data_IF_889660233118
#
_entry.id   IF_889660233118
#
_cell.length_a   1.000
_cell.length_b   1.000
_cell.length_c   1.000
_cell.angle_alpha   90.00
_cell.angle_beta   90.00
_cell.angle_gamma   90.00
#
_symmetry.space_group_name_H-M   'P 1'
#
loop_
_entity.id
_entity.type
_entity.pdbx_description
1 polymer ?
#
# COMPACT_ATOMS: atom_id res chain seq x y z
N UNK A 1 -19.97 31.74 -3.42
CA UNK A 1 -19.13 31.18 -3.50
C UNK A 1 -19.35 29.69 -3.13
N UNK A 2 -18.77 29.07 -4.56
CA UNK A 2 -19.46 27.12 -4.07
C UNK A 2 -17.70 26.90 -3.62
N UNK A 3 -17.83 25.54 -2.65
CA UNK A 3 -16.36 24.98 -2.30
C UNK A 3 -16.82 23.21 -2.83
N UNK A 4 -15.37 23.18 -3.27
CA UNK A 4 -15.41 21.59 -4.13
C UNK A 4 -14.85 20.96 -3.21
N UNK A 5 -14.75 19.66 -2.69
CA UNK A 5 -14.45 18.93 -1.60
C UNK A 5 -13.48 17.48 -2.67
N UNK A 6 -12.62 17.28 -2.68
CA UNK A 6 -12.38 16.18 -3.33
C UNK A 6 -11.24 15.03 -2.87
N UNK A 7 -11.61 14.19 -2.87
CA UNK A 7 -11.43 12.49 -1.93
C UNK A 7 -10.66 11.64 -2.87
N UNK A 8 -9.04 12.10 -2.48
CA UNK A 8 -8.05 11.50 -3.34
C UNK A 8 -7.99 9.87 -3.74
N UNK A 9 -8.38 9.54 -2.56
CA UNK A 9 -8.30 7.94 -2.27
C UNK A 9 -8.82 6.63 -3.78
N UNK A 10 -10.35 7.69 -4.38
CA UNK A 10 -10.88 7.14 -5.30
C UNK A 10 -10.75 6.92 -6.43
N UNK A 11 -10.13 8.68 -6.89
CA UNK A 11 -10.19 8.99 -8.24
C UNK A 11 -7.99 8.87 -8.73
N UNK A 12 -8.23 8.76 -10.03
CA UNK A 12 -6.89 8.53 -10.80
C UNK A 12 -6.33 10.04 -10.03
N UNK A 13 -4.73 10.23 -10.02
CA UNK A 13 -4.75 11.89 -10.12
C UNK A 13 -4.75 12.94 -11.16
N UNK A 14 -4.43 12.14 -12.51
CA UNK A 14 -4.67 12.98 -13.67
C UNK A 14 -6.23 13.40 -13.99
N UNK A 15 -7.52 12.53 -13.43
CA UNK A 15 -9.14 12.58 -13.51
C UNK A 15 -9.39 13.51 -12.93
N UNK A 16 -8.64 13.42 -11.44
CA UNK A 16 -9.02 14.46 -10.46
C UNK A 16 -8.79 16.11 -11.02
N UNK A 17 -7.16 16.23 -11.32
CA UNK A 17 -6.44 17.51 -11.56
C UNK A 17 -7.39 18.00 -13.19
N UNK A 18 -8.33 17.07 -13.70
CA UNK A 18 -8.97 17.32 -15.15
C UNK A 18 -10.04 18.10 -14.06
N UNK A 19 -11.09 17.59 -13.46
CA UNK A 19 -11.85 18.08 -12.88
C UNK A 19 -11.85 19.22 -12.01
N UNK A 20 -10.83 19.59 -11.11
CA UNK A 20 -9.84 20.50 -10.31
C UNK A 20 -10.48 21.85 -10.96
N UNK A 21 -9.29 21.59 -12.43
CA UNK A 21 -9.04 22.63 -13.62
C UNK A 21 -10.00 23.32 -14.18
N UNK A 22 -11.18 22.50 -14.45
CA UNK A 22 -13.25 23.28 -14.95
C UNK A 22 -13.27 24.05 -13.84
N UNK A 23 -13.46 23.39 -12.60
CA UNK A 23 -13.98 23.64 -11.44
C UNK A 23 -13.57 25.16 -10.85
N UNK A 24 -12.43 25.53 -10.96
CA UNK A 24 -11.55 26.99 -10.96
C UNK A 24 -11.74 27.26 -11.87
N UNK A 25 -11.93 27.14 -13.14
CA UNK A 25 -12.01 28.22 -14.10
C UNK A 25 -13.48 28.53 -14.02
N UNK A 26 -14.55 27.85 -13.44
CA UNK A 26 -15.90 28.16 -13.48
C UNK A 26 -16.35 27.38 -14.85
N UNK A 27 -15.86 26.69 -15.36
CA UNK A 27 -16.54 26.26 -16.87
C UNK A 27 -17.55 25.69 -16.75
N UNK A 28 -18.25 24.50 -16.10
CA UNK A 28 -19.21 23.91 -15.31
C UNK A 28 -19.94 25.01 -15.52
N UNK A 29 -20.24 26.70 -14.75
CA UNK A 29 -21.16 27.09 -14.75
C UNK A 29 -21.56 28.02 -15.83
N UNK A 30 -22.64 28.19 -16.45
CA UNK A 30 -23.53 28.87 -17.68
C UNK A 30 -22.93 30.69 -17.83
N UNK A 31 -22.77 31.11 -16.67
CA UNK A 31 -21.80 32.48 -16.77
C UNK A 31 -20.67 32.72 -16.76
N UNK A 32 -19.80 31.76 -17.36
CA UNK A 32 -18.48 31.68 -17.66
C UNK A 32 -17.76 32.11 -18.85
N UNK A 33 -17.30 33.07 -18.28
CA UNK A 33 -16.44 34.20 -19.38
C UNK A 33 -14.72 34.19 -19.10
N UNK A 34 -14.42 33.99 -19.96
CA UNK A 34 -12.70 33.35 -20.37
C UNK A 34 -11.87 34.59 -20.13
N UNK A 35 -12.11 36.22 -19.57
CA UNK A 35 -11.21 36.62 -19.29
C UNK A 35 -11.60 37.31 -17.86
N UNK A 36 -12.87 36.50 -17.25
CA UNK A 36 -13.24 37.09 -15.73
C UNK A 36 -13.02 35.81 -14.54
N UNK A 37 -11.59 36.20 -13.87
CA UNK A 37 -11.39 35.29 -12.80
C UNK A 37 -12.39 34.97 -11.48
N UNK A 38 -12.96 35.98 -11.06
CA UNK A 38 -14.20 36.33 -9.96
C UNK A 38 -15.20 35.08 -10.29
N UNK A 39 -15.49 33.97 -11.29
CA UNK A 39 -16.57 33.24 -11.34
C UNK A 39 -16.23 31.62 -10.95
N UNK A 40 -14.89 31.62 -10.51
CA UNK A 40 -14.10 30.36 -10.57
C UNK A 40 -14.20 30.09 -9.29
N UNK A 41 -14.42 28.77 -8.69
CA UNK A 41 -14.89 28.14 -7.34
C UNK A 41 -13.28 27.89 -6.75
N UNK A 42 -13.42 27.75 -5.39
CA UNK A 42 -12.74 27.34 -4.46
C UNK A 42 -12.34 25.73 -4.57
N UNK A 43 -11.46 25.24 -4.38
CA UNK A 43 -11.37 23.63 -4.56
C UNK A 43 -10.35 23.14 -3.55
N UNK A 44 -10.78 22.30 -2.87
CA UNK A 44 -10.26 21.83 -1.13
C UNK A 44 -9.89 20.82 -1.66
N UNK A 45 -8.57 20.13 -1.48
CA UNK A 45 -8.03 18.67 -1.83
C UNK A 45 -7.61 17.72 -0.25
N UNK A 46 -8.25 16.97 0.17
CA UNK A 46 -7.80 16.80 1.71
C UNK A 46 -6.77 14.63 1.06
N UNK A 47 -6.33 14.39 2.38
CA UNK A 47 -5.67 13.23 1.69
C UNK A 47 -4.75 12.98 0.93
N UNK A 48 -3.97 14.22 0.81
CA UNK A 48 -2.69 14.36 -0.75
C UNK A 48 -1.12 13.34 -0.31
N UNK A 49 -1.23 13.01 0.96
CA UNK A 49 -0.55 11.78 1.63
C UNK A 49 -1.05 10.57 0.72
N UNK A 50 -1.83 10.19 0.36
CA UNK A 50 -2.22 9.10 -0.07
C UNK A 50 -2.63 8.96 -1.19
N UNK A 51 -1.99 9.16 -2.50
CA UNK A 51 -2.50 9.24 -3.85
C UNK A 51 -2.49 8.00 -5.06
N UNK A 52 -3.79 7.73 -5.58
CA UNK A 52 -4.29 7.13 -6.57
C UNK A 52 -3.60 7.25 -7.60
N UNK A 53 -2.68 6.19 -7.73
CA UNK A 53 -1.83 5.90 -9.24
C UNK A 53 -1.85 4.86 -9.73
N UNK A 54 -2.12 4.79 -11.31
CA UNK A 54 -2.37 3.36 -12.13
C UNK A 54 -0.94 2.47 -11.75
N UNK A 55 -0.73 1.31 -11.83
CA UNK A 55 0.13 0.97 -12.18
C UNK A 55 1.57 1.09 -11.86
N UNK A 56 2.79 1.06 -12.81
CA UNK A 56 4.52 1.71 -11.97
C UNK A 56 4.67 3.15 -12.07
N UNK A 57 3.77 4.00 -12.55
CA UNK A 57 3.49 5.12 -12.34
C UNK A 57 4.40 6.22 -11.63
N UNK A 58 4.21 5.96 -10.55
CA UNK A 58 4.89 5.96 -9.25
C UNK A 58 6.04 6.34 -8.79
N UNK A 59 6.75 4.94 -9.86
CA UNK A 59 7.91 4.57 -9.71
C UNK A 59 9.29 5.39 -10.62
N UNK A 60 8.42 5.03 -12.09
CA UNK A 60 8.81 5.28 -13.25
C UNK A 60 8.75 6.49 -13.55
N UNK A 61 7.54 7.77 -13.11
CA UNK A 61 7.40 8.90 -13.81
C UNK A 61 8.55 10.06 -13.18
N UNK A 62 9.17 10.84 -13.72
CA UNK A 62 10.16 11.52 -13.51
C UNK A 62 9.37 13.31 -14.18
N UNK A 63 9.79 14.21 -13.33
CA UNK A 63 9.96 15.72 -13.21
C UNK A 63 10.87 16.09 -13.61
N UNK A 64 11.51 17.12 -14.69
CA UNK A 64 12.22 17.45 -15.20
C UNK A 64 12.15 19.54 -15.16
N UNK A 65 12.96 19.85 -14.41
CA UNK A 65 13.10 21.09 -14.15
C UNK A 65 14.65 21.51 -14.45
N UNK A 66 14.42 22.62 -15.13
CA UNK A 66 15.89 23.56 -14.99
C UNK A 66 16.30 25.10 -14.18
N UNK A 67 17.11 25.14 -13.80
CA UNK A 67 17.64 26.25 -12.83
C UNK A 67 17.91 27.48 -13.63
N UNK A 68 18.51 27.62 -14.68
CA UNK A 68 18.99 28.43 -15.68
C UNK A 68 20.19 28.62 -15.72
N UNK A 69 20.85 27.88 -14.91
CA UNK A 69 22.37 27.66 -15.18
C UNK A 69 22.96 26.45 -16.33
N UNK A 70 24.14 26.40 -16.80
CA UNK A 70 24.70 25.41 -17.70
C UNK A 70 24.77 23.99 -17.23
N UNK A 71 24.34 22.75 -17.78
CA UNK A 71 24.53 21.74 -16.69
C UNK A 71 22.93 21.56 -15.57
N UNK A 72 22.62 22.64 -15.10
CA UNK A 72 21.95 22.07 -13.69
C UNK A 72 20.68 21.45 -13.94
N UNK A 73 19.92 20.40 -15.24
CA UNK A 73 19.03 19.85 -15.46
C UNK A 73 19.01 18.85 -14.08
N UNK A 74 17.80 19.31 -13.35
CA UNK A 74 17.32 18.51 -12.09
C UNK A 74 15.98 17.39 -12.51
N UNK A 75 16.32 16.03 -12.18
CA UNK A 75 15.54 15.32 -12.24
C UNK A 75 14.98 14.72 -10.96
N UNK A 76 13.75 14.66 -10.89
CA UNK A 76 12.82 14.32 -9.87
C UNK A 76 11.92 13.14 -9.94
N UNK A 77 11.88 11.83 -9.00
CA UNK A 77 10.81 11.07 -9.26
C UNK A 77 9.37 11.47 -8.45
N UNK A 78 8.48 10.72 -9.09
CA UNK A 78 7.24 10.78 -8.45
C UNK A 78 7.27 10.55 -7.19
N UNK A 79 7.88 9.42 -6.75
CA UNK A 79 8.05 8.33 -5.58
C UNK A 79 8.50 9.37 -4.29
N UNK A 80 9.39 10.42 -4.96
CA UNK A 80 10.19 11.34 -3.94
C UNK A 80 9.09 12.23 -3.69
N UNK A 81 8.15 13.03 -4.41
CA UNK A 81 7.41 14.23 -4.28
C UNK A 81 6.51 13.28 -3.36
N UNK A 82 5.76 12.15 -3.62
CA UNK A 82 4.69 11.29 -2.54
C UNK A 82 5.33 11.08 -1.16
N UNK A 83 6.66 10.93 -0.97
CA UNK A 83 6.82 11.18 0.35
C UNK A 83 6.98 12.36 1.00
N UNK A 84 7.63 13.23 0.46
CA UNK A 84 8.24 14.58 0.87
C UNK A 84 7.15 15.67 0.74
N UNK A 85 6.93 16.06 0.11
CA UNK A 85 5.59 17.08 -0.61
C UNK A 85 4.84 16.56 -1.71
N UNK A 86 3.94 16.02 -1.40
CA UNK A 86 2.53 15.37 -2.80
C UNK A 86 1.88 16.76 -2.86
N UNK A 87 2.09 17.60 -2.21
CA UNK A 87 1.04 18.78 -2.33
C UNK A 87 1.76 19.52 -3.52
N UNK A 88 3.10 19.81 -3.66
CA UNK A 88 3.75 20.26 -4.42
C UNK A 88 3.19 19.48 -6.28
N UNK A 89 3.23 18.26 -5.75
CA UNK A 89 3.09 17.35 -7.28
C UNK A 89 1.48 17.67 -7.78
N UNK A 90 1.03 17.55 -6.96
CA UNK A 90 -0.88 18.20 -7.14
C UNK A 90 -0.43 19.57 -7.81
N UNK A 91 -0.14 20.48 -7.66
CA UNK A 91 -0.21 21.98 -7.60
C UNK A 91 0.35 22.19 -9.34
N UNK A 92 1.15 21.55 -9.29
CA UNK A 92 2.31 21.25 -10.82
C UNK A 92 1.36 20.65 -12.13
N UNK A 93 0.33 19.31 -11.30
CA UNK A 93 -0.19 18.77 -12.54
C UNK A 93 -1.68 19.84 -12.74
N UNK A 94 -2.01 20.12 -11.57
CA UNK A 94 -3.40 21.15 -12.18
C UNK A 94 -2.59 22.14 -13.34
N UNK A 95 -1.89 22.83 -12.70
CA UNK A 95 -0.98 24.12 -13.34
C UNK A 95 -0.88 24.05 -14.46
N UNK A 96 -0.72 22.41 -14.99
CA UNK A 96 -0.32 22.29 -16.40
C UNK A 96 -1.43 21.96 -17.48
N UNK A 97 -2.81 21.68 -16.23
CA UNK A 97 -3.93 21.65 -16.87
C UNK A 97 -4.45 23.14 -17.07
N UNK A 98 -4.30 23.88 -16.84
CA UNK A 98 -4.92 25.39 -16.96
C UNK A 98 -3.88 25.90 -18.03
N UNK A 99 -4.58 26.93 -18.60
CA UNK A 99 -4.00 28.03 -20.00
C UNK A 99 -2.55 28.69 -19.51
N UNK A 100 -1.54 29.02 -20.23
CA UNK A 100 -0.62 29.29 -20.03
C UNK A 100 -1.15 30.92 -20.03
N UNK A 101 -1.83 31.39 -19.21
CA UNK A 101 -1.53 33.22 -19.16
C UNK A 101 -1.84 33.44 -17.55
N UNK A 102 -1.48 34.51 -17.55
CA UNK A 102 -1.45 35.29 -15.97
C UNK A 102 -2.24 35.17 -15.23
N UNK A 103 -3.44 34.96 -15.57
CA UNK A 103 -4.77 34.39 -14.62
C UNK A 103 -4.43 33.19 -13.86
N UNK A 104 -3.76 32.21 -14.50
CA UNK A 104 -3.54 30.89 -13.82
C UNK A 104 -3.21 30.99 -12.51
N UNK A 105 -2.24 32.29 -12.34
CA UNK A 105 -1.82 32.26 -10.92
C UNK A 105 -2.63 32.77 -10.04
N UNK A 106 -3.57 33.74 -10.02
CA UNK A 106 -5.05 34.19 -9.41
C UNK A 106 -5.77 32.73 -8.96
N UNK A 107 -5.40 32.04 -10.04
CA UNK A 107 -6.57 30.46 -10.19
C UNK A 107 -6.06 29.63 -9.28
N UNK A 108 -4.64 29.33 -9.14
CA UNK A 108 -4.14 28.57 -8.37
C UNK A 108 -4.58 28.63 -6.86
N UNK A 109 -3.93 30.11 -6.71
CA UNK A 109 -4.77 30.92 -5.23
C UNK A 109 -6.02 30.00 -4.66
N UNK A 110 -6.73 30.07 -5.58
CA UNK A 110 -8.39 28.94 -4.79
C UNK A 110 -7.95 27.67 -4.70
N UNK A 111 -6.97 27.33 -4.60
CA UNK A 111 -6.83 25.59 -4.22
C UNK A 111 -6.05 25.61 -2.92
N UNK A 112 -6.47 25.18 -2.22
CA UNK A 112 -5.87 24.51 -0.36
C UNK A 112 -5.77 22.78 -0.70
N UNK A 113 -4.56 22.69 -0.63
CA UNK A 113 -4.03 21.05 -0.02
C UNK A 113 -3.90 20.50 0.99
N UNK A 114 -4.21 19.70 1.49
CA UNK A 114 -4.21 18.90 3.09
C UNK A 114 -3.66 17.53 2.43
N UNK A 115 -2.95 17.56 3.49
CA UNK A 115 -1.72 16.24 3.54
C UNK A 115 -3.28 14.81 4.21
N UNK A 116 -3.18 15.26 5.28
CA UNK A 116 -4.49 14.58 6.39
C UNK A 116 -6.15 14.60 5.81
N UNK A 117 -6.39 14.16 6.43
CA UNK A 117 -7.94 14.04 6.31
C UNK A 117 -8.94 15.07 6.90
N UNK A 118 -8.01 15.90 7.82
CA UNK A 118 -8.79 17.30 8.06
C UNK A 118 -8.40 18.50 7.27
N UNK A 119 -9.63 19.64 7.33
CA UNK A 119 -8.74 20.83 6.36
C UNK A 119 -10.08 22.24 7.56
N UNK A 120 -9.34 23.06 7.43
CA UNK A 120 -9.62 23.92 8.30
C UNK A 120 -10.80 24.88 8.27
N UNK A 121 -11.89 24.45 7.42
CA UNK A 121 -12.90 25.05 6.68
C UNK A 121 -14.12 24.00 7.79
N UNK A 122 -13.96 23.89 8.55
CA UNK A 122 -15.12 23.09 9.55
C UNK A 122 -16.37 23.92 9.77
N UNK A 123 -16.52 25.20 9.71
CA UNK A 123 -17.62 25.69 9.96
C UNK A 123 -18.89 25.81 8.91
N UNK A 124 -18.19 25.17 7.31
CA UNK A 124 -18.74 25.29 6.31
C UNK A 124 -18.82 23.62 5.59
N UNK A 125 -18.44 22.64 6.61
CA UNK A 125 -18.57 21.42 6.03
C UNK A 125 -17.74 20.91 6.78
N UNK A 126 -18.25 19.37 7.40
CA UNK A 126 -17.96 18.38 7.91
C UNK A 126 -16.02 17.67 7.78
N UNK A 127 -15.25 17.05 8.12
CA UNK A 127 -14.40 16.87 7.83
C UNK A 127 -15.38 14.95 7.32
N UNK A 128 -13.77 14.69 6.09
CA UNK A 128 -14.78 13.50 5.32
C UNK A 128 -14.27 12.12 6.62
N UNK A 129 -15.17 11.18 6.60
CA UNK A 129 -15.43 10.24 7.86
C UNK A 129 -14.04 9.07 7.25
N UNK A 130 -12.87 8.91 7.21
CA UNK A 130 -12.70 7.81 6.25
C UNK A 130 -13.12 6.45 6.40
N UNK A 131 -13.16 5.79 5.48
CA UNK A 131 -13.44 4.55 5.55
C UNK A 131 -12.69 3.75 6.67
N UNK A 132 -12.91 2.90 7.32
CA UNK A 132 -11.84 2.13 8.10
C UNK A 132 -12.16 0.56 7.54
N UNK A 133 -11.04 -0.17 7.27
CA UNK A 133 -11.27 -1.63 6.97
C UNK A 133 -11.78 -2.31 7.89
N UNK A 134 -13.44 -2.56 7.58
CA UNK A 134 -14.13 -3.49 8.43
C UNK A 134 -14.46 -4.84 8.30
N UNK A 135 -13.81 -5.30 7.56
CA UNK A 135 -13.83 -6.91 7.20
C UNK A 135 -12.47 -7.23 7.54
N UNK A 136 -12.47 -8.42 8.31
CA UNK A 136 -11.00 -8.64 8.49
C UNK A 136 -11.26 -10.28 8.15
N UNK A 137 -10.93 -10.73 7.58
CA UNK A 137 -10.98 -12.33 6.65
C UNK A 137 -10.69 -13.05 7.28
N UNK A 138 -9.43 -12.88 7.93
CA UNK A 138 -8.66 -14.11 8.73
C UNK A 138 -9.30 -13.95 10.03
N UNK A 139 -9.77 -12.95 10.97
CA UNK A 139 -10.71 -13.15 11.95
C UNK A 139 -12.27 -14.08 11.83
N UNK A 140 -12.63 -13.66 10.52
CA UNK A 140 -13.91 -14.65 10.60
C UNK A 140 -13.50 -15.69 9.73
N UNK A 141 -12.68 -16.06 9.44
CA UNK A 141 -12.25 -17.76 9.05
C UNK A 141 -11.27 -18.63 10.31
N UNK A 142 -11.31 -17.69 11.13
CA UNK A 142 -10.72 -17.88 12.57
C UNK A 142 -11.43 -19.16 13.07
N UNK A 143 -11.01 -20.39 13.07
CA UNK A 143 -11.22 -21.90 14.08
C UNK A 143 -12.56 -21.63 15.28
N UNK A 144 -11.80 -20.48 15.77
CA UNK A 144 -12.79 -20.08 17.35
C UNK A 144 -14.00 -19.50 16.92
N UNK A 145 -14.62 -18.37 15.76
CA UNK A 145 -15.12 -18.04 15.13
C UNK A 145 -16.02 -18.47 14.17
N UNK A 146 -15.24 -19.84 14.11
CA UNK A 146 -16.50 -20.59 13.13
C UNK A 146 -16.88 -21.47 14.42
N UNK A 147 -16.05 -22.06 15.15
CA UNK A 147 -16.71 -22.63 15.84
C UNK A 147 -18.18 -22.70 16.52
N UNK A 148 -18.51 -20.99 16.62
CA UNK A 148 -19.35 -20.82 17.60
C UNK A 148 -20.69 -20.91 16.11
N UNK A 149 -20.30 -21.39 15.24
CA UNK A 149 -21.28 -21.71 14.25
C UNK A 149 -21.59 -23.24 14.18
N UNK A 150 -22.59 -23.97 15.21
CA UNK A 150 -23.10 -25.18 15.16
C UNK A 150 -22.93 -26.31 13.96
N UNK A 151 -23.53 -25.47 12.74
CA UNK A 151 -23.52 -25.71 11.76
C UNK A 151 -21.66 -26.49 10.84
N UNK A 152 -20.91 -26.39 11.41
CA UNK A 152 -19.56 -26.32 11.43
C UNK A 152 -19.57 -28.49 12.19
N UNK A 153 -18.98 -28.97 10.83
CA UNK A 153 -18.49 -30.34 11.32
C UNK A 153 -16.79 -30.79 11.31
N UNK A 154 -16.42 -31.66 12.12
CA UNK A 154 -15.30 -32.08 12.18
C UNK A 154 -14.88 -33.23 11.26
N UNK A 155 -14.85 -32.72 10.15
CA UNK A 155 -14.73 -34.39 9.23
C UNK A 155 -13.10 -35.29 9.57
N UNK A 156 -11.98 -34.87 10.18
CA UNK A 156 -11.06 -35.18 10.00
C UNK A 156 -10.04 -34.78 11.15
N UNK A 157 -9.55 -35.46 11.95
CA UNK A 157 -8.85 -35.60 13.06
C UNK A 157 -7.47 -36.37 12.96
N UNK A 158 -6.03 -35.47 13.28
CA UNK A 158 -4.96 -36.74 13.30
C UNK A 158 -4.65 -37.14 14.55
N UNK A 159 -5.10 -36.46 15.66
CA UNK A 159 -5.25 -37.27 17.04
C UNK A 159 -6.56 -37.76 17.54
N UNK A 160 -6.88 -38.53 18.49
CA UNK A 160 -8.05 -38.87 19.25
C UNK A 160 -8.17 -37.74 19.95
N UNK A 161 -7.26 -36.80 20.81
CA UNK A 161 -7.59 -36.12 21.37
C UNK A 161 -8.10 -34.74 20.70
N UNK A 162 -9.82 -34.41 20.96
CA UNK A 162 -9.58 -33.27 20.38
C UNK A 162 -9.43 -31.68 21.59
N UNK A 163 -8.50 -31.00 20.73
CA UNK A 163 -8.36 -29.62 22.00
C UNK A 163 -9.80 -29.27 22.40
N UNK A 164 -9.96 -28.61 23.76
CA UNK A 164 -10.99 -28.24 24.64
C UNK A 164 -12.06 -27.46 23.78
N UNK A 165 -10.91 -26.41 22.90
CA UNK A 165 -11.67 -25.22 21.85
C UNK A 165 -13.03 -25.80 20.81
N UNK A 166 -12.65 -26.94 20.73
CA UNK A 166 -13.20 -27.77 19.82
C UNK A 166 -14.81 -28.85 20.02
N UNK A 167 -15.07 -29.23 21.33
CA UNK A 167 -15.50 -30.11 22.15
C UNK A 167 -17.07 -30.14 21.87
N UNK A 168 -17.48 -28.72 21.46
CA UNK A 168 -19.29 -28.80 21.03
C UNK A 168 -19.45 -28.93 19.46
N UNK A 169 -18.33 -29.30 18.82
CA UNK A 169 -18.57 -29.38 17.57
C UNK A 169 -18.73 -31.03 17.04
N UNK A 170 -20.03 -31.30 16.11
CA UNK A 170 -19.66 -32.85 15.37
C UNK A 170 -18.37 -33.49 14.89
N UNK A 171 -17.92 -34.25 15.51
CA UNK A 171 -16.98 -34.92 14.49
C UNK A 171 -18.01 -36.15 13.99
N UNK A 172 -17.76 -35.82 12.40
CA UNK A 172 -17.99 -36.87 11.22
C UNK A 172 -16.97 -37.46 10.39
N UNK A 173 -16.75 -38.68 10.65
CA UNK A 173 -15.49 -38.89 10.01
C UNK A 173 -15.73 -39.42 8.50
N UNK A 174 -14.90 -38.17 7.41
CA UNK A 174 -15.24 -38.75 6.36
C UNK A 174 -14.14 -39.44 5.48
N UNK A 175 -14.18 -40.42 4.79
CA UNK A 175 -13.42 -41.63 4.74
C UNK A 175 -12.57 -41.18 3.34
N UNK A 176 -13.64 -40.12 2.85
CA UNK A 176 -13.16 -40.15 0.99
C UNK A 176 -11.78 -38.65 1.16
N UNK A 177 -11.29 -38.44 2.08
CA UNK A 177 -10.40 -37.34 2.24
C UNK A 177 -9.41 -38.28 2.32
N UNK A 178 -8.90 -39.24 3.00
CA UNK A 178 -7.83 -40.34 3.01
C UNK A 178 -7.75 -41.04 1.94
N UNK A 179 -8.66 -41.25 0.83
CA UNK A 179 -8.68 -41.94 0.01
C UNK A 179 -7.41 -40.91 -1.59
N UNK A 180 -6.52 -41.87 -1.95
CA UNK A 180 -6.35 -40.65 -3.18
C UNK A 180 -7.24 -40.43 -4.48
N UNK A 181 -7.21 -39.41 -5.41
CA UNK A 181 -8.03 -38.98 -6.15
C UNK A 181 -8.28 -40.40 -7.22
N UNK A 182 -7.24 -40.68 -7.62
CA UNK A 182 -7.39 -42.03 -8.23
C UNK A 182 -8.52 -43.11 -7.88
N UNK A 183 -8.52 -42.89 -6.48
CA UNK A 183 -9.73 -43.77 -6.11
C UNK A 183 -11.36 -43.14 -5.47
N UNK A 184 -11.25 -42.01 -5.62
CA UNK A 184 -12.11 -41.62 -5.81
C UNK A 184 -13.28 -41.49 -6.86
N UNK A 185 -14.34 -41.58 -6.80
CA UNK A 185 -16.25 -41.85 -7.25
C UNK A 185 -15.32 -40.82 -8.82
N UNK A 186 -15.02 -39.66 -8.11
CA UNK A 186 -15.11 -38.54 -9.45
C UNK A 186 -13.91 -37.93 -9.66
N UNK A 187 -13.00 -38.23 -10.64
CA UNK A 187 -11.25 -38.12 -10.93
C UNK A 187 -11.79 -36.60 -11.96
N UNK A 188 -10.46 -35.97 -11.88
CA UNK A 188 -10.54 -34.61 -12.83
C UNK A 188 -9.52 -35.36 -14.03
N UNK A 189 -10.08 -35.41 -14.82
CA UNK A 189 -9.80 -36.28 -16.21
C UNK A 189 -8.90 -34.72 -17.11
N UNK A 190 -7.66 -35.30 -17.70
CA UNK A 190 -7.50 -33.86 -18.44
C UNK A 190 -7.52 -33.80 -19.59
N UNK A 191 -9.14 -33.97 -19.94
CA UNK A 191 -9.54 -33.75 -21.18
C UNK A 191 -9.45 -32.24 -21.81
N UNK A 192 -9.86 -32.18 -23.11
CA UNK A 192 -9.39 -31.30 -24.02
C UNK A 192 -10.34 -30.02 -23.76
N UNK A 193 -11.41 -30.32 -23.19
CA UNK A 193 -12.07 -29.14 -22.64
C UNK A 193 -11.54 -28.49 -21.47
N UNK A 194 -11.03 -29.77 -20.45
CA UNK A 194 -10.40 -28.80 -19.24
C UNK A 194 -8.97 -28.16 -19.64
N UNK A 195 -8.18 -29.01 -20.51
CA UNK A 195 -7.09 -27.66 -20.84
C UNK A 195 -7.65 -26.52 -21.67
N UNK A 196 -8.57 -26.63 -22.03
CA UNK A 196 -8.81 -25.14 -23.10
C UNK A 196 -9.30 -23.74 -21.61
N UNK A 197 -9.86 -24.68 -20.56
CA UNK A 197 -10.10 -24.04 -19.44
C UNK A 197 -8.67 -23.29 -18.45
N UNK A 198 -7.85 -24.53 -18.42
CA UNK A 198 -6.64 -23.95 -18.20
C UNK A 198 -6.16 -23.19 -18.39
N UNK A 199 -6.08 -23.10 -19.85
CA UNK A 199 -5.26 -22.06 -20.95
C UNK A 199 -5.81 -20.68 -20.15
N UNK A 200 -7.63 -20.45 -20.09
CA UNK A 200 -8.02 -19.27 -19.81
C UNK A 200 -7.47 -18.94 -18.36
N UNK A 201 -7.71 -19.95 -17.22
CA UNK A 201 -6.74 -19.66 -15.92
C UNK A 201 -5.66 -18.84 -16.00
N UNK A 202 -4.85 -19.20 -17.12
CA UNK A 202 -3.57 -19.06 -16.96
C UNK A 202 -3.75 -17.42 -17.93
N UNK A 203 -4.33 -16.79 -18.79
CA UNK A 203 -4.64 -15.91 -18.87
C UNK A 203 -5.46 -15.03 -17.96
N UNK A 204 -6.15 -15.17 -17.73
CA UNK A 204 -6.93 -14.54 -16.53
C UNK A 204 -5.69 -14.40 -15.34
N UNK A 205 -4.50 -15.10 -14.93
CA UNK A 205 -3.64 -14.85 -13.79
C UNK A 205 -2.77 -13.69 -14.66
N UNK A 206 -2.24 -14.14 -16.21
CA UNK A 206 -1.45 -12.79 -16.50
C UNK A 206 -2.36 -11.50 -16.79
N UNK A 207 -3.24 -11.71 -16.62
CA UNK A 207 -4.11 -10.24 -17.25
C UNK A 207 -4.42 -9.18 -15.92
N UNK A 208 -4.49 -10.21 -14.88
CA UNK A 208 -4.20 -9.50 -13.35
C UNK A 208 -3.18 -8.89 -13.06
N UNK A 209 -1.73 -9.56 -13.36
CA UNK A 209 -1.01 -8.72 -13.18
C UNK A 209 -0.59 -7.31 -13.50
N UNK A 210 -1.54 -6.60 -14.46
CA UNK A 210 -1.34 -5.33 -14.89
C UNK A 210 -2.25 -4.51 -14.09
N UNK A 211 -3.40 -4.92 -13.16
CA UNK A 211 -4.09 -4.50 -12.23
C UNK A 211 -3.15 -4.30 -10.62
N UNK A 212 -2.26 -5.15 -10.44
CA UNK A 212 -1.26 -5.03 -9.38
C UNK A 212 -0.99 -3.04 -8.74
N UNK A 213 -1.25 -3.05 -7.82
CA UNK A 213 -1.10 -1.91 -6.84
C UNK A 213 0.46 -1.98 -6.77
N UNK A 214 1.21 -1.27 -7.12
CA UNK A 214 2.94 -0.69 -6.65
C UNK A 214 2.89 -0.10 -5.68
N UNK A 215 3.72 0.22 -4.36
CA UNK A 215 4.16 1.39 -3.54
C UNK A 215 5.12 1.34 -3.82
N UNK A 216 5.58 2.93 -3.05
CA UNK A 216 7.15 3.21 -3.27
C UNK A 216 7.44 2.45 -1.57
N UNK A 217 8.85 1.83 -1.83
CA UNK A 217 9.35 1.34 -0.40
C UNK A 217 9.67 2.31 0.26
N UNK A 218 9.45 2.83 1.69
CA UNK A 218 10.35 3.66 2.53
C UNK A 218 11.83 3.41 2.87
N UNK A 219 12.81 4.30 2.85
CA UNK A 219 13.66 4.63 3.10
C UNK A 219 14.06 3.48 4.19
N UNK A 220 14.99 2.61 4.38
CA UNK A 220 15.40 1.36 5.72
C UNK A 220 16.60 1.85 6.08
N UNK A 221 16.26 2.00 7.93
CA UNK A 221 17.56 1.49 8.73
C UNK A 221 17.93 0.43 8.50
N UNK A 222 19.47 0.49 9.05
CA UNK A 222 20.32 -0.42 9.25
C UNK A 222 21.27 -0.21 10.44
N UNK A 223 20.45 0.07 11.35
CA UNK A 223 20.67 0.21 12.70
C UNK A 223 20.70 -1.29 13.26
N UNK A 224 22.06 -1.23 13.82
CA UNK A 224 22.54 -2.65 14.36
C UNK A 224 21.27 -3.28 15.39
N UNK A 225 20.97 -2.34 16.46
CA UNK A 225 20.19 -2.40 17.88
C UNK A 225 18.68 -3.09 17.19
N UNK A 226 18.20 -2.71 16.03
CA UNK A 226 17.13 -2.63 15.91
C UNK A 226 16.50 -4.21 15.34
N UNK A 227 17.63 -4.16 14.49
CA UNK A 227 17.36 -5.59 14.26
C UNK A 227 17.76 -7.26 14.71
N UNK A 228 16.93 -7.88 14.72
CA UNK A 228 17.05 -9.50 15.11
C UNK A 228 18.13 -10.33 14.75
N UNK A 229 18.55 -9.85 13.72
CA UNK A 229 19.83 -10.69 12.05
C UNK A 229 21.03 -10.67 12.93
N UNK A 230 21.77 -11.68 12.76
CA UNK A 230 23.28 -11.08 12.99
C UNK A 230 23.79 -10.07 12.49
N UNK A 231 25.10 -9.73 12.50
CA UNK A 231 25.30 -8.27 11.84
C UNK A 231 27.10 -8.13 12.02
N UNK A 232 27.72 -8.46 10.95
CA UNK A 232 29.34 -8.12 10.88
C UNK A 232 29.51 -7.13 11.34
N UNK A 233 30.72 -6.87 11.99
CA UNK A 233 31.05 -5.50 12.53
C UNK A 233 32.87 -5.65 11.32
N UNK A 234 32.35 -4.53 11.11
CA UNK A 234 33.36 -4.16 9.79
C UNK A 234 34.84 -3.05 10.43
N UNK A 235 34.33 -2.29 11.12
CA UNK A 235 35.20 -1.06 11.45
C UNK A 235 35.22 -0.61 12.85
N UNK A 236 35.93 -0.06 13.44
CA UNK A 236 36.01 0.82 15.05
C UNK A 236 35.04 2.25 14.74
N UNK A 237 34.76 2.72 13.67
CA UNK A 237 33.54 3.88 13.30
C UNK A 237 32.11 3.47 13.79
N UNK A 238 32.01 1.65 13.33
CA UNK A 238 30.51 1.46 13.25
C UNK A 238 30.62 1.49 14.75
N UNK A 239 31.82 0.47 15.08
CA UNK A 239 31.37 0.12 17.26
C UNK A 239 31.05 1.65 17.69
N UNK A 240 31.80 3.04 17.45
CA UNK A 240 31.91 4.20 18.08
C UNK A 240 30.20 4.46 17.47
N UNK A 241 30.12 4.73 15.91
CA UNK A 241 28.67 5.31 15.71
C UNK A 241 27.56 4.73 16.54
N UNK A 242 27.28 3.29 16.56
CA UNK A 242 26.21 2.80 17.25
C UNK A 242 26.32 2.25 18.24
N UNK A 243 27.40 2.48 19.41
CA UNK A 243 27.37 2.07 20.76
C UNK A 243 27.36 0.67 21.15
N UNK A 244 28.34 -0.23 19.99
CA UNK A 244 28.62 -1.63 20.31
C UNK A 244 29.46 -2.39 20.83
N UNK A 245 30.36 -1.65 21.70
CA UNK A 245 31.27 -1.90 22.31
C UNK A 245 31.01 -3.32 23.64
N UNK A 246 29.86 -3.30 23.66
CA UNK A 246 29.12 -3.99 24.95
C UNK A 246 29.06 -5.72 24.25
N UNK A 247 28.98 -5.65 22.86
CA UNK A 247 28.84 -6.96 21.96
C UNK A 247 30.04 -7.44 21.80
N UNK A 248 31.15 -6.68 21.54
CA UNK A 248 32.44 -7.15 20.99
C UNK A 248 32.94 -7.81 22.41
N UNK A 249 33.85 -9.04 22.40
CA UNK A 249 34.12 -9.58 22.86
C UNK A 249 35.65 -8.77 23.53
N UNK A 250 36.30 -8.37 24.73
CA UNK A 250 37.67 -7.99 24.52
C UNK A 250 39.15 -8.41 24.50
N UNK A 251 39.96 -8.16 23.98
CA UNK A 251 41.07 -8.81 23.26
C UNK A 251 41.37 -9.75 24.36
N UNK A 252 41.66 -9.83 25.60
CA UNK A 252 42.14 -10.82 26.61
C UNK A 252 41.12 -11.79 27.30
N UNK A 253 39.77 -11.96 26.44
CA UNK A 253 38.90 -13.23 26.62
C UNK A 253 39.44 -14.47 26.13
N UNK A 254 39.63 -15.54 26.89
CA UNK A 254 39.83 -16.95 26.79
C UNK A 254 39.32 -17.65 25.07
N UNK A 255 39.82 -18.22 24.36
CA UNK A 255 39.33 -18.66 23.13
C UNK A 255 38.61 -19.98 23.74
N UNK A 256 37.46 -20.51 23.04
CA UNK A 256 36.69 -21.93 23.36
C UNK A 256 37.11 -22.51 22.20
N UNK A 257 38.21 -23.50 22.38
CA UNK A 257 38.60 -24.13 21.72
C UNK A 257 37.64 -26.02 21.24
N UNK A 258 36.90 -26.08 22.51
CA UNK A 258 36.07 -27.27 21.97
C UNK A 258 34.96 -27.55 22.46
N UNK A 259 33.46 -27.26 22.18
CA UNK A 259 32.28 -27.28 22.84
C UNK A 259 32.05 -28.91 22.72
N UNK A 260 32.42 -29.84 22.75
CA UNK A 260 32.40 -30.77 22.50
C UNK A 260 31.34 -31.46 23.93
N UNK A 261 30.11 -32.60 23.95
CA UNK A 261 29.49 -32.92 24.72
C UNK A 261 29.43 -34.70 24.58
N UNK A 262 29.88 -35.48 24.99
CA UNK A 262 29.49 -36.90 25.27
C UNK A 262 28.28 -36.85 26.15
N UNK A 263 27.11 -37.46 25.48
CA UNK A 263 25.71 -38.22 25.88
C UNK A 263 26.52 -39.33 26.85
N UNK A 264 26.76 -39.12 28.00
CA UNK A 264 27.29 -40.40 28.71
C UNK A 264 25.82 -40.91 28.91
N UNK A 265 25.77 -41.95 27.89
CA UNK A 265 24.78 -43.52 27.79
C UNK A 265 25.09 -44.23 29.23
N UNK A 266 23.99 -44.22 30.28
CA UNK A 266 23.99 -45.05 31.16
C UNK A 266 23.34 -46.02 30.72
#
# INVERSE_FOLDING_TARGET
>A
MSILFLKQILSPLGRMCQQISIYIRGKHKPTYKPNKNELGDQCIVVNAGDILMTGKKALKKQIFYHTGYVGNLKVKNYSEYLLEKPEQLIIWIISKQLPKNLLRRDLLKKVDIFRGAEHNMLDKFPNFIPKQATFDFLKEQSPEKLALNKNIQITYSSSEEIPAEFSHLQYEKNNEIEVPFKERNQILKMTPHNRQVIKEWRKFFHQRKRYQVHKPKAPKSKQPKIHEQDLYIKSKAQIAKYGLQDKVYPEDSQEVDDETSKAKFF
#
